data_IF_830512655990
#
_entry.id   IF_830512655990
#
_cell.length_a   1.000
_cell.length_b   1.000
_cell.length_c   1.000
_cell.angle_alpha   90.00
_cell.angle_beta   90.00
_cell.angle_gamma   90.00
#
_symmetry.space_group_name_H-M   'P 1'
#
loop_
_entity.id
_entity.type
_entity.pdbx_description
1 polymer ?
#
# COMPACT_ATOMS: atom_id res chain seq x y z
N UNK A 1 -5.30 35.39 -14.01
CA UNK A 1 -5.38 34.09 -13.44
C UNK A 1 -3.97 33.72 -12.33
N UNK A 2 -3.80 33.47 -11.57
CA UNK A 2 -2.50 32.88 -10.72
C UNK A 2 -2.41 31.36 -11.50
N UNK A 3 -0.99 31.90 -11.57
CA UNK A 3 -0.31 29.98 -12.19
C UNK A 3 -0.36 29.04 -11.24
N UNK A 4 -0.11 28.12 -11.68
CA UNK A 4 -0.28 26.94 -10.92
C UNK A 4 0.97 26.65 -9.79
N UNK A 5 2.08 27.06 -10.20
CA UNK A 5 3.49 27.37 -9.75
C UNK A 5 3.35 28.28 -8.22
N UNK A 6 2.98 29.53 -8.84
CA UNK A 6 2.61 30.66 -7.81
C UNK A 6 1.80 30.05 -7.01
N UNK A 7 0.16 29.66 -7.27
CA UNK A 7 -0.77 28.77 -6.21
C UNK A 7 -0.18 27.98 -5.03
N UNK A 8 0.98 27.45 -5.74
CA UNK A 8 1.53 26.26 -5.26
C UNK A 8 2.16 26.92 -3.91
N UNK A 9 3.13 27.31 -4.30
CA UNK A 9 4.08 28.77 -3.53
C UNK A 9 3.58 29.18 -2.07
N UNK A 10 2.28 29.91 -2.63
CA UNK A 10 1.68 30.72 -2.19
C UNK A 10 0.62 29.97 -0.83
N UNK A 11 -0.26 28.74 -1.19
CA UNK A 11 -0.64 27.72 -0.49
C UNK A 11 0.18 26.23 -0.89
N UNK A 12 0.80 25.58 0.68
CA UNK A 12 1.53 24.79 0.66
C UNK A 12 0.36 23.48 0.33
N UNK A 13 0.74 22.33 -0.50
CA UNK A 13 0.06 21.29 -1.02
C UNK A 13 -0.82 20.20 0.26
N UNK A 14 -0.89 19.12 -0.05
CA UNK A 14 -1.40 18.39 0.83
C UNK A 14 -0.04 17.57 1.44
N UNK A 15 -0.21 17.68 2.99
CA UNK A 15 0.93 17.61 4.10
C UNK A 15 1.93 18.59 3.56
N UNK A 16 2.78 18.59 4.42
CA UNK A 16 4.38 19.63 4.89
C UNK A 16 4.64 19.82 3.03
N UNK A 17 4.37 19.39 2.35
CA UNK A 17 4.81 18.97 0.87
C UNK A 17 4.77 20.28 0.01
N UNK A 18 5.78 21.34 0.17
CA UNK A 18 6.18 22.75 -0.17
C UNK A 18 5.80 22.45 -1.83
N UNK A 19 6.36 21.02 -2.24
CA UNK A 19 5.95 21.32 -3.84
C UNK A 19 4.89 20.86 -4.89
N UNK A 20 3.73 20.71 -3.49
CA UNK A 20 2.54 20.46 -4.42
C UNK A 20 1.84 18.94 -5.21
N UNK A 21 3.45 18.56 -5.69
CA UNK A 21 3.65 17.21 -6.21
C UNK A 21 3.22 15.92 -5.50
N UNK A 22 2.28 15.07 -6.04
CA UNK A 22 2.43 14.30 -5.26
C UNK A 22 2.50 12.66 -5.91
N UNK A 23 3.50 12.93 -6.66
CA UNK A 23 3.97 11.41 -7.54
C UNK A 23 3.01 10.73 -8.27
N UNK A 24 3.49 9.74 -8.34
CA UNK A 24 2.79 8.52 -8.87
C UNK A 24 1.78 7.81 -8.05
N UNK A 25 0.59 7.81 -8.17
CA UNK A 25 -0.41 7.33 -7.20
C UNK A 25 -1.41 6.36 -7.91
N UNK A 26 -1.30 4.72 -7.42
CA UNK A 26 -2.18 4.23 -7.84
C UNK A 26 -3.69 4.73 -7.72
N UNK A 27 -4.71 4.30 -8.53
CA UNK A 27 -5.91 4.75 -8.39
C UNK A 27 -6.37 4.34 -6.93
N UNK A 28 -5.86 3.09 -6.16
CA UNK A 28 -5.93 1.85 -4.99
C UNK A 28 -5.96 2.81 -4.25
N UNK A 29 -5.12 3.46 -3.63
CA UNK A 29 -4.61 4.40 -3.00
C UNK A 29 -4.80 5.57 -2.62
N UNK A 30 -6.13 6.24 -3.57
CA UNK A 30 -6.41 7.36 -3.73
C UNK A 30 -8.67 7.40 -2.81
N UNK A 31 -8.68 8.47 -2.77
CA UNK A 31 -9.94 8.46 -1.85
C UNK A 31 -11.21 8.44 -3.15
N UNK A 32 -12.10 7.74 -2.62
CA UNK A 32 -13.02 7.81 -4.06
C UNK A 32 -13.70 9.35 -4.53
N UNK A 33 -13.77 10.35 -3.64
CA UNK A 33 -13.78 11.64 -4.20
C UNK A 33 -12.70 12.25 -5.37
N UNK A 34 -11.30 11.83 -4.65
CA UNK A 34 -10.36 11.95 -5.44
C UNK A 34 -10.54 11.47 -7.04
N UNK A 35 -10.55 10.12 -6.78
CA UNK A 35 -10.81 9.50 -8.18
C UNK A 35 -11.49 9.73 -8.98
N UNK A 36 -13.23 10.31 -8.64
CA UNK A 36 -14.21 10.96 -9.23
C UNK A 36 -13.06 12.08 -9.82
N UNK A 37 -12.96 13.24 -9.15
CA UNK A 37 -12.41 14.31 -10.08
C UNK A 37 -11.66 14.05 -10.87
N UNK A 38 -10.59 13.55 -10.87
CA UNK A 38 -9.37 12.97 -11.56
C UNK A 38 -9.69 12.30 -13.13
N UNK A 39 -10.98 12.12 -12.85
CA UNK A 39 -11.87 10.78 -14.15
C UNK A 39 -12.22 12.03 -14.79
N UNK A 40 -12.64 13.39 -14.76
CA UNK A 40 -13.19 14.21 -15.49
C UNK A 40 -12.26 14.99 -16.21
N UNK A 41 -10.90 15.15 -15.39
CA UNK A 41 -10.04 15.79 -16.14
C UNK A 41 -8.83 15.11 -17.32
N UNK A 42 -8.45 15.86 -17.85
CA UNK A 42 -7.39 15.44 -19.28
C UNK A 42 -5.73 15.87 -18.21
N UNK A 43 -4.95 15.62 -19.02
CA UNK A 43 -3.56 15.92 -18.80
C UNK A 43 -3.18 17.31 -18.60
N UNK A 44 -2.62 17.93 -17.84
CA UNK A 44 -2.86 19.91 -17.50
C UNK A 44 -4.22 20.30 -17.27
N UNK A 45 -4.71 19.64 -16.85
CA UNK A 45 -6.07 20.46 -16.35
C UNK A 45 -6.31 20.38 -14.94
N UNK A 46 -6.87 21.18 -14.19
CA UNK A 46 -6.83 21.59 -12.87
C UNK A 46 -8.49 21.42 -12.48
N UNK A 47 -8.78 20.80 -11.19
CA UNK A 47 -10.13 20.20 -10.53
C UNK A 47 -10.91 21.86 -10.18
N UNK A 48 -12.22 21.71 -10.15
CA UNK A 48 -12.85 22.67 -9.20
C UNK A 48 -12.41 21.89 -7.57
N UNK A 49 -12.68 23.14 -6.74
CA UNK A 49 -12.61 22.37 -5.37
C UNK A 49 -13.20 21.50 -5.13
N UNK A 50 -12.33 20.42 -4.23
CA UNK A 50 -13.42 19.37 -3.98
C UNK A 50 -13.15 19.41 -1.98
N UNK A 51 -14.09 18.48 -1.66
CA UNK A 51 -14.06 18.61 -0.45
C UNK A 51 -14.01 17.23 0.26
N UNK A 52 -12.79 16.75 1.23
CA UNK A 52 -12.49 15.99 1.94
C UNK A 52 -12.07 16.06 2.73
N UNK A 53 -13.17 15.68 4.02
CA UNK A 53 -13.22 15.98 5.94
C UNK A 53 -12.79 17.63 6.08
N UNK A 54 -13.52 18.08 5.48
CA UNK A 54 -13.86 19.71 6.05
C UNK A 54 -12.53 20.30 5.43
N UNK A 55 -11.81 20.01 4.62
CA UNK A 55 -10.50 20.59 4.05
C UNK A 55 -11.31 20.80 2.96
N UNK A 56 -10.97 21.32 1.88
CA UNK A 56 -10.75 22.30 0.49
C UNK A 56 -9.46 21.59 -0.21
N UNK A 57 -9.48 21.00 -1.42
CA UNK A 57 -8.80 20.59 -2.08
C UNK A 57 -8.46 21.06 -3.09
N UNK A 58 -7.40 21.21 -3.90
CA UNK A 58 -7.78 21.79 -5.57
C UNK A 58 -6.84 20.92 -6.46
N UNK A 59 -6.76 19.93 -7.53
CA UNK A 59 -5.91 19.52 -7.92
C UNK A 59 -5.28 19.73 -9.40
N UNK A 60 -4.91 19.14 -10.07
CA UNK A 60 -3.96 19.54 -11.34
C UNK A 60 -3.71 18.24 -11.46
N UNK A 61 -3.68 17.42 -12.66
CA UNK A 61 -3.72 16.17 -13.36
C UNK A 61 -2.61 16.64 -13.96
N UNK A 62 -1.04 15.61 -13.83
CA UNK A 62 -0.10 16.40 -14.46
C UNK A 62 0.15 15.19 -15.78
N UNK A 63 -0.17 13.57 -15.38
CA UNK A 63 -0.15 12.43 -16.21
C UNK A 63 -1.47 11.60 -15.47
N UNK A 64 -1.71 10.60 -16.46
CA UNK A 64 -2.51 9.41 -16.21
C UNK A 64 -2.28 8.05 -17.18
N UNK A 65 -1.57 7.30 -16.45
CA UNK A 65 -1.70 5.84 -17.36
C UNK A 65 -2.43 5.20 -17.19
N UNK A 66 -2.96 4.91 -18.51
CA UNK A 66 -4.48 3.84 -18.29
C UNK A 66 -3.94 2.26 -17.57
N UNK A 67 -4.64 1.98 -16.90
CA UNK A 67 -4.25 0.90 -16.44
C UNK A 67 -4.44 -0.49 -17.85
N UNK A 68 -3.06 -1.08 -17.40
CA UNK A 68 -2.50 -1.65 -18.73
C UNK A 68 -2.83 -3.38 -18.09
N UNK A 69 -3.68 -4.28 -18.65
CA UNK A 69 -3.98 -5.40 -18.73
C UNK A 69 -2.71 -6.57 -19.44
N UNK A 70 -1.85 -6.75 -18.07
CA UNK A 70 -0.92 -7.76 -18.37
C UNK A 70 -1.66 -8.63 -18.42
N UNK A 71 -1.01 -9.35 -19.57
CA UNK A 71 -1.42 -10.77 -20.38
C UNK A 71 -0.78 -11.87 -19.67
N UNK A 72 -1.23 -13.29 -19.05
CA UNK A 72 -1.04 -14.33 -18.39
C UNK A 72 0.71 -14.56 -18.27
N UNK A 73 0.82 -14.53 -19.57
CA UNK A 73 2.56 -14.71 -19.91
C UNK A 73 3.48 -13.90 -19.38
N UNK A 74 3.13 -12.40 -19.15
CA UNK A 74 3.80 -11.39 -18.41
C UNK A 74 4.05 -11.25 -16.86
N UNK A 75 2.80 -12.44 -16.15
CA UNK A 75 2.68 -12.27 -14.77
C UNK A 75 2.65 -13.94 -14.24
N UNK A 76 2.99 -15.13 -15.49
CA UNK A 76 3.04 -16.07 -15.05
C UNK A 76 4.15 -17.03 -13.89
N UNK A 77 5.28 -16.29 -14.46
CA UNK A 77 6.84 -16.95 -13.42
C UNK A 77 6.57 -15.54 -11.83
N UNK A 78 6.04 -14.92 -11.95
CA UNK A 78 5.56 -14.19 -10.87
C UNK A 78 4.34 -14.75 -9.98
N UNK A 79 3.20 -15.20 -10.60
CA UNK A 79 2.32 -15.93 -9.78
C UNK A 79 2.63 -17.31 -9.60
N UNK A 80 3.27 -17.95 -10.45
CA UNK A 80 4.34 -19.66 -9.98
C UNK A 80 5.35 -19.32 -8.83
N UNK A 81 5.83 -18.31 -8.77
CA UNK A 81 6.90 -17.87 -7.88
C UNK A 81 5.76 -17.97 -6.26
N UNK A 82 5.54 -17.06 -6.08
CA UNK A 82 4.40 -16.70 -5.34
C UNK A 82 3.51 -17.65 -4.70
N UNK A 83 2.72 -18.28 -5.87
CA UNK A 83 1.96 -19.96 -5.49
C UNK A 83 3.08 -20.75 -4.56
N UNK A 84 4.51 -21.33 -5.33
CA UNK A 84 5.35 -22.10 -5.10
C UNK A 84 5.76 -21.70 -3.18
N UNK A 85 6.08 -20.29 -3.32
CA UNK A 85 6.26 -19.65 -2.04
C UNK A 85 5.11 -19.94 -0.60
N UNK A 86 3.91 -19.75 -1.19
CA UNK A 86 2.70 -19.97 -0.15
C UNK A 86 3.06 -21.22 -0.16
N UNK A 87 2.47 -22.53 -1.01
CA UNK A 87 2.28 -23.83 -0.86
C UNK A 87 3.73 -24.23 -0.25
N UNK A 88 4.58 -23.52 -0.13
CA UNK A 88 6.28 -24.37 0.58
C UNK A 88 6.02 -23.96 2.17
N UNK A 89 5.48 -22.50 2.65
CA UNK A 89 5.05 -22.23 3.83
C UNK A 89 3.95 -23.17 4.34
N UNK A 90 2.71 -23.19 3.64
CA UNK A 90 1.67 -23.76 4.50
C UNK A 90 2.25 -25.68 4.84
N UNK A 91 3.50 -26.35 3.70
CA UNK A 91 3.31 -27.65 4.05
C UNK A 91 4.75 -27.50 5.00
N UNK A 92 5.31 -26.39 5.28
CA UNK A 92 6.39 -26.43 6.45
C UNK A 92 5.18 -26.15 8.39
N UNK A 93 4.31 -25.53 7.88
CA UNK A 93 3.90 -25.16 8.91
C UNK A 93 2.74 -26.68 9.34
N UNK A 94 2.22 -27.16 8.19
CA UNK A 94 1.82 -28.32 8.41
C UNK A 94 2.48 -29.74 9.06
N UNK A 95 3.66 -29.18 8.85
CA UNK A 95 5.07 -30.71 8.93
C UNK A 95 4.91 -30.37 10.80
N UNK A 96 5.43 -29.28 11.03
CA UNK A 96 5.85 -28.67 12.43
C UNK A 96 4.49 -29.10 13.47
N UNK A 97 3.79 -28.83 12.94
CA UNK A 97 2.07 -28.79 13.30
C UNK A 97 2.08 -30.68 14.06
N UNK A 98 2.53 -31.40 12.87
CA UNK A 98 2.35 -32.78 12.49
C UNK A 98 3.65 -33.01 13.73
N UNK A 99 4.38 -32.98 13.85
CA UNK A 99 6.09 -33.14 14.68
C UNK A 99 5.31 -32.89 15.87
N UNK A 100 4.65 -31.60 16.48
CA UNK A 100 4.03 -31.06 17.49
C UNK A 100 3.12 -32.49 18.19
N UNK A 101 2.47 -33.10 17.42
CA UNK A 101 1.35 -34.03 18.00
C UNK A 101 1.64 -34.98 17.92
N UNK A 102 3.02 -35.35 16.91
CA UNK A 102 3.73 -37.08 17.00
C UNK A 102 4.28 -36.90 18.76
N UNK A 103 5.01 -36.16 18.38
CA UNK A 103 6.05 -35.71 19.91
C UNK A 103 5.42 -35.80 21.53
N UNK A 104 5.49 -37.12 22.23
CA UNK A 104 5.35 -36.72 23.89
C UNK A 104 5.91 -36.05 24.52
N UNK A 105 5.41 -34.39 24.05
CA UNK A 105 6.11 -33.14 24.74
C UNK A 105 4.97 -32.70 25.53
N UNK A 106 5.75 -32.86 27.31
CA UNK A 106 4.89 -32.00 28.37
C UNK A 106 6.12 -31.06 28.78
N UNK A 107 5.17 -30.14 28.65
CA UNK A 107 5.65 -28.62 28.58
C UNK A 107 5.06 -28.44 30.39
N UNK A 108 5.82 -28.23 31.28
CA UNK A 108 5.98 -28.29 32.62
C UNK A 108 5.91 -26.61 32.67
N UNK A 109 4.09 -25.85 32.58
CA UNK A 109 4.56 -24.73 32.92
C UNK A 109 5.17 -23.99 33.52
N UNK A 110 5.76 -24.72 34.73
CA UNK A 110 6.36 -23.80 36.02
C UNK A 110 7.81 -23.59 36.08
N UNK A 111 8.47 -24.28 34.82
CA UNK A 111 9.54 -24.20 34.82
C UNK A 111 9.72 -23.14 33.73
N UNK A 112 8.81 -23.28 32.65
CA UNK A 112 8.80 -22.08 31.41
C UNK A 112 9.16 -20.96 32.63
N UNK A 113 8.06 -20.74 33.67
CA UNK A 113 7.67 -19.58 33.97
C UNK A 113 9.05 -19.00 34.65
N UNK A 114 9.93 -19.55 35.43
CA UNK A 114 11.35 -19.73 35.65
C UNK A 114 12.49 -19.16 35.24
N UNK A 115 12.36 -19.70 34.10
CA UNK A 115 13.13 -19.45 32.72
C UNK A 115 13.50 -17.84 32.82
N UNK A 116 14.57 -17.09 33.25
CA UNK A 116 14.77 -16.05 32.52
C UNK A 116 14.65 -15.15 31.06
N UNK A 117 13.80 -14.89 31.04
CA UNK A 117 14.00 -14.20 29.14
C UNK A 117 15.60 -13.66 29.51
N UNK A 118 16.49 -14.13 29.19
CA UNK A 118 17.76 -12.88 28.36
C UNK A 118 17.40 -12.40 27.21
N UNK A 119 17.29 -11.14 27.42
CA UNK A 119 17.17 -10.07 26.69
C UNK A 119 18.79 -10.20 25.32
N UNK A 120 18.19 -11.15 24.27
CA UNK A 120 19.23 -11.22 23.48
C UNK A 120 19.56 -9.51 22.79
N UNK A 121 20.71 -9.21 22.76
CA UNK A 121 21.35 -7.74 22.20
C UNK A 121 21.22 -8.02 20.92
#
# INVERSE_FOLDING_TARGET
SISWDDAVKKYPGAGDNRSGDAGWIYENRLKPKVVEALKKLKPGEVSEPIEIGGTYYILKLIEKEPPRHLSFDEVKDRIKSYLSQRAGRMAMDAYQNKLWMQAKISIDNRVLQSVPLESQK
#
